data_IF_602923573270
#
_entry.id   IF_602923573270
#
_cell.length_a   1.000
_cell.length_b   1.000
_cell.length_c   1.000
_cell.angle_alpha   90.00
_cell.angle_beta   90.00
_cell.angle_gamma   90.00
#
_symmetry.space_group_name_H-M   'P 1'
#
loop_
_entity.id
_entity.type
_entity.pdbx_description
1 polymer ?
#
# COMPACT_ATOMS: atom_id res chain seq x y z
N UNK A 1 -14.50 -4.01 15.72
CA UNK A 1 -15.15 -2.38 15.30
C UNK A 1 -14.36 -2.09 14.53
N UNK A 2 -14.46 -0.90 13.65
CA UNK A 2 -13.62 -0.07 13.26
C UNK A 2 -13.56 -0.71 11.30
N UNK A 3 -13.32 -1.76 10.65
CA UNK A 3 -13.27 -1.79 9.71
C UNK A 3 -14.66 -1.64 9.02
N UNK A 4 -14.45 -0.63 7.91
CA UNK A 4 -15.31 -0.52 7.43
C UNK A 4 -16.17 -0.61 6.50
N UNK A 5 -15.79 -2.42 5.92
CA UNK A 5 -16.29 -3.25 5.01
C UNK A 5 -16.34 -4.49 5.83
N UNK A 6 -17.56 -5.06 6.25
CA UNK A 6 -17.64 -6.50 6.37
C UNK A 6 -17.08 -7.61 5.83
N UNK A 7 -16.81 -7.89 4.33
CA UNK A 7 -16.14 -8.04 3.83
C UNK A 7 -15.17 -8.28 3.87
N UNK A 8 -14.58 -6.74 4.00
CA UNK A 8 -12.55 -7.17 4.89
C UNK A 8 -12.72 -8.19 6.40
N UNK A 9 -13.90 -8.07 7.08
CA UNK A 9 -13.61 -8.45 8.29
C UNK A 9 -13.25 -10.47 8.15
N UNK A 10 -14.34 -10.70 7.26
CA UNK A 10 -14.40 -12.06 6.44
C UNK A 10 -13.32 -12.52 5.98
N UNK A 11 -13.05 -11.76 5.73
CA UNK A 11 -11.51 -11.94 4.14
C UNK A 11 -10.36 -12.39 5.03
N UNK A 12 -10.22 -11.73 6.20
CA UNK A 12 -9.09 -11.61 6.96
C UNK A 12 -9.50 -12.77 7.90
N UNK A 13 -10.66 -13.38 8.80
CA UNK A 13 -11.24 -14.15 8.88
C UNK A 13 -10.49 -15.66 8.84
N UNK A 14 -10.63 -15.53 7.15
CA UNK A 14 -10.75 -16.84 5.95
C UNK A 14 -9.28 -16.85 5.54
N UNK A 15 -8.58 -15.46 5.69
CA UNK A 15 -6.91 -15.47 5.47
C UNK A 15 -6.19 -16.12 7.01
N UNK A 16 -6.81 -15.88 7.70
CA UNK A 16 -6.00 -16.29 8.75
C UNK A 16 -5.94 -17.72 9.23
N UNK A 17 -7.58 -18.45 9.12
CA UNK A 17 -7.72 -19.75 8.55
C UNK A 17 -6.74 -20.40 7.70
N UNK A 18 -6.48 -19.77 6.40
CA UNK A 18 -5.99 -20.72 5.72
C UNK A 18 -4.17 -20.43 5.96
N UNK A 19 -3.90 -19.28 6.39
CA UNK A 19 -2.98 -19.26 7.59
C UNK A 19 -2.21 -20.73 7.80
N UNK A 20 -3.37 -20.89 9.15
CA UNK A 20 -3.11 -22.32 9.72
C UNK A 20 -3.27 -23.25 9.63
N UNK A 21 -3.89 -23.55 8.47
CA UNK A 21 -4.08 -25.22 7.49
C UNK A 21 -3.36 -25.54 6.27
N UNK A 22 -2.76 -23.89 5.68
CA UNK A 22 -1.66 -24.18 4.78
C UNK A 22 -0.25 -24.09 5.26
N UNK A 23 0.00 -23.28 6.06
CA UNK A 23 1.35 -23.17 6.57
C UNK A 23 1.85 -23.33 7.91
N UNK A 24 0.68 -23.76 8.90
CA UNK A 24 0.85 -24.35 10.10
C UNK A 24 1.12 -23.27 10.96
N UNK A 25 0.81 -21.60 10.78
CA UNK A 25 0.33 -21.14 11.47
C UNK A 25 1.31 -19.44 10.97
N UNK A 26 2.08 -20.04 10.45
CA UNK A 26 3.54 -19.26 9.96
C UNK A 26 2.77 -18.57 8.88
N UNK A 27 2.97 -16.87 8.83
CA UNK A 27 2.30 -16.17 7.70
C UNK A 27 3.52 -16.22 6.71
N UNK A 28 2.44 -16.73 4.96
CA UNK A 28 3.71 -17.38 4.01
C UNK A 28 4.38 -15.54 3.55
N UNK A 29 5.97 -15.22 2.97
CA UNK A 29 6.51 -14.16 3.13
C UNK A 29 6.51 -13.63 1.17
N UNK A 30 6.55 -15.22 0.23
CA UNK A 30 6.33 -14.90 -1.09
C UNK A 30 4.82 -14.35 -1.73
N UNK A 31 5.09 -13.60 -3.08
CA UNK A 31 4.23 -12.56 -3.76
C UNK A 31 3.34 -13.72 -3.55
N UNK A 32 3.46 -14.57 -4.62
CA UNK A 32 2.04 -15.34 -5.28
C UNK A 32 1.13 -16.13 -4.03
N UNK A 33 1.92 -16.27 -2.64
CA UNK A 33 1.30 -17.35 -1.43
C UNK A 33 0.23 -15.90 -0.78
N UNK A 34 0.98 -15.10 -0.39
CA UNK A 34 0.17 -13.90 -0.35
C UNK A 34 -0.96 -13.64 -0.88
N UNK A 35 -0.91 -13.50 -2.10
CA UNK A 35 -1.96 -13.41 -3.15
C UNK A 35 -2.90 -14.09 -3.03
N UNK A 36 -2.82 -15.46 -2.95
CA UNK A 36 -3.62 -16.78 -3.10
C UNK A 36 -4.62 -16.99 -1.35
N UNK A 37 -4.29 -15.77 -0.52
CA UNK A 37 -5.04 -15.95 0.98
C UNK A 37 -6.33 -14.57 0.25
N UNK A 38 -7.69 -15.39 0.94
CA UNK A 38 -8.48 -14.52 1.22
C UNK A 38 -8.54 -12.93 0.84
N UNK A 39 -9.16 -11.71 0.03
CA UNK A 39 -8.89 -10.59 0.32
C UNK A 39 -7.66 -9.80 0.35
N UNK A 40 -6.45 -10.54 -0.10
CA UNK A 40 -5.06 -10.14 -0.12
C UNK A 40 -4.92 -9.76 -1.89
N UNK A 41 -4.41 -8.62 -2.37
CA UNK A 41 -4.42 -8.36 -3.75
C UNK A 41 -3.22 -8.17 -4.13
N UNK A 42 -2.28 -7.89 -4.87
CA UNK A 42 -1.15 -7.45 -5.40
C UNK A 42 -0.76 -6.31 -4.55
N UNK A 43 -1.28 -5.46 -4.60
CA UNK A 43 -0.68 -4.08 -3.74
C UNK A 43 -1.01 -4.29 -2.42
N UNK A 44 -1.82 -4.95 -1.49
CA UNK A 44 -1.74 -5.72 -0.46
C UNK A 44 -0.38 -6.66 0.58
N UNK A 45 -0.64 -7.29 -1.13
CA UNK A 45 0.90 -8.13 -1.04
C UNK A 45 2.17 -7.53 -0.67
N UNK A 46 2.36 -6.56 -1.19
CA UNK A 46 3.34 -6.01 -1.66
C UNK A 46 3.69 -4.93 -0.13
N UNK A 47 2.41 -4.47 0.28
CA UNK A 47 2.31 -3.85 1.61
C UNK A 47 2.78 -4.50 2.85
N UNK A 48 2.33 -5.99 2.61
CA UNK A 48 2.77 -6.91 3.62
C UNK A 48 4.11 -6.99 3.69
N UNK A 49 4.60 -7.64 2.56
CA UNK A 49 6.23 -7.52 1.86
C UNK A 49 6.99 -6.56 2.77
N UNK A 50 6.59 -5.40 2.35
CA UNK A 50 7.64 -4.13 2.86
C UNK A 50 7.37 -3.93 4.31
N UNK A 51 6.06 -4.06 5.10
CA UNK A 51 5.79 -3.50 6.29
C UNK A 51 5.66 -4.27 7.43
N UNK A 52 5.23 -5.57 6.97
CA UNK A 52 5.33 -7.13 7.75
C UNK A 52 6.81 -7.55 7.96
N UNK A 53 7.81 -7.46 6.98
CA UNK A 53 8.72 -8.41 6.82
C UNK A 53 10.11 -7.70 6.56
N UNK A 54 9.75 -6.15 6.49
CA UNK A 54 10.78 -5.44 5.74
C UNK A 54 11.48 -6.11 4.77
N UNK A 55 10.85 -6.35 3.83
CA UNK A 55 11.22 -7.37 2.51
C UNK A 55 11.32 -6.14 1.06
N UNK A 56 12.08 -5.99 -0.05
CA UNK A 56 11.48 -4.98 -1.45
C UNK A 56 10.53 -5.77 -1.92
N UNK A 57 9.75 -4.60 -2.76
CA UNK A 57 8.71 -4.92 -3.74
C UNK A 57 8.37 -3.55 -4.02
N UNK A 58 7.45 -3.93 -4.88
CA UNK A 58 6.70 -2.60 -5.62
C UNK A 58 5.03 -2.61 -4.68
N UNK A 59 5.22 -1.49 -3.84
CA UNK A 59 4.51 -1.36 -3.23
C UNK A 59 3.38 0.31 -3.98
N UNK A 60 3.09 0.36 -4.85
CA UNK A 60 2.15 1.22 -5.48
C UNK A 60 0.81 1.64 -4.78
N UNK A 61 1.26 2.31 -3.85
CA UNK A 61 -0.42 3.33 -3.04
C UNK A 61 -0.39 4.66 -3.92
N UNK A 62 -0.94 5.59 -3.42
CA UNK A 62 -1.73 7.02 -3.94
C UNK A 62 -0.36 7.84 -3.24
N UNK A 63 -0.08 7.77 -2.13
CA UNK A 63 0.93 8.68 -2.01
C UNK A 63 2.60 8.41 -2.46
N UNK A 64 3.02 7.08 -2.53
CA UNK A 64 4.30 6.74 -3.07
C UNK A 64 3.98 7.11 -5.00
N UNK A 65 3.09 7.02 -5.38
CA UNK A 65 2.36 7.43 -6.71
C UNK A 65 2.96 9.09 -6.83
N UNK A 66 2.03 9.36 -5.76
CA UNK A 66 2.35 10.93 -5.61
C UNK A 66 4.06 11.87 -5.49
N UNK A 67 4.41 11.06 -4.84
CA UNK A 67 5.86 11.38 -4.81
C UNK A 67 6.94 11.06 -6.43
N UNK A 68 6.26 9.77 -6.79
CA UNK A 68 7.12 9.73 -8.13
C UNK A 68 6.31 10.34 -9.30
N UNK A 69 5.38 10.48 -9.27
CA UNK A 69 4.61 11.37 -10.03
C UNK A 69 5.19 13.36 -10.63
N UNK A 70 5.25 13.35 -8.93
CA UNK A 70 5.88 15.00 -8.93
C UNK A 70 7.64 14.72 -9.00
N UNK A 71 8.30 14.41 -9.26
CA UNK A 71 9.59 14.29 -9.34
C UNK A 71 9.57 13.81 -10.64
N UNK A 72 9.52 12.76 -11.04
CA UNK A 72 9.94 12.00 -13.06
C UNK A 72 9.08 12.61 -13.73
N UNK A 73 7.73 12.84 -13.25
CA UNK A 73 6.75 13.31 -14.63
C UNK A 73 6.03 14.83 -14.33
N UNK A 74 6.61 15.42 -14.09
CA UNK A 74 6.13 16.86 -13.10
C UNK A 74 5.26 17.81 -14.80
N UNK A 75 4.79 17.46 -15.31
CA UNK A 75 4.42 17.76 -16.47
C UNK A 75 3.61 16.99 -17.72
N UNK A 76 3.55 15.24 -17.09
CA UNK A 76 3.30 14.11 -18.01
C UNK A 76 1.70 14.22 -17.43
N UNK A 77 0.62 14.17 -18.43
CA UNK A 77 -0.59 13.84 -18.21
C UNK A 77 -0.69 12.13 -17.87
N UNK A 78 -1.70 11.35 -17.38
CA UNK A 78 -2.67 10.72 -17.54
C UNK A 78 -0.72 9.44 -17.55
N UNK A 79 -0.25 9.48 -16.91
CA UNK A 79 0.78 8.38 -16.03
C UNK A 79 0.16 7.20 -15.99
N UNK A 80 0.27 5.85 -16.77
CA UNK A 80 0.23 5.35 -16.34
C UNK A 80 1.19 3.97 -15.51
N UNK A 81 0.73 3.15 -14.51
CA UNK A 81 1.40 2.53 -13.11
C UNK A 81 2.75 1.79 -13.75
N UNK A 82 2.65 1.59 -15.20
CA UNK A 82 3.76 0.38 -15.41
C UNK A 82 4.89 1.34 -15.69
N UNK A 83 4.92 2.83 -16.35
CA UNK A 83 5.97 3.64 -16.41
C UNK A 83 6.37 3.77 -14.73
N UNK A 84 6.02 3.95 -12.92
CA UNK A 84 6.14 3.97 -12.40
C UNK A 84 6.62 2.71 -11.46
N UNK A 85 6.05 1.60 -11.82
CA UNK A 85 6.93 0.74 -11.12
C UNK A 85 8.06 0.18 -11.54
N UNK A 86 9.11 0.37 -13.08
CA UNK A 86 10.76 0.14 -12.60
C UNK A 86 11.26 1.21 -11.84
N UNK A 87 10.84 2.38 -11.51
CA UNK A 87 11.08 3.56 -10.67
C UNK A 87 11.39 2.91 -9.62
N UNK A 88 10.15 2.77 -9.21
CA UNK A 88 9.98 2.31 -7.96
C UNK A 88 10.82 1.19 -7.32
N UNK A 89 11.04 0.16 -8.36
CA UNK A 89 11.85 -0.96 -8.27
C UNK A 89 13.29 -0.78 -8.00
N UNK A 90 13.28 0.50 -8.83
CA UNK A 90 15.07 0.24 -9.01
C UNK A 90 15.59 1.22 -7.79
N UNK A 91 14.27 2.42 -7.16
CA UNK A 91 14.95 3.11 -5.79
C UNK A 91 14.52 2.27 -4.70
N UNK A 92 14.19 0.87 -4.56
CA UNK A 92 13.53 0.46 -3.23
C UNK A 92 14.36 -0.18 -2.85
N UNK A 93 14.88 0.10 -1.48
CA UNK A 93 16.10 -0.38 -0.70
C UNK A 93 16.08 -2.09 -0.80
N UNK A 94 17.04 -2.79 -0.89
CA UNK A 94 17.14 -4.10 -0.55
C UNK A 94 16.70 -4.50 1.09
N UNK A 95 16.91 -5.62 1.22
CA UNK A 95 16.46 -6.39 2.66
C UNK A 95 17.53 -6.40 3.03
N UNK A 96 17.25 -5.98 4.49
CA UNK A 96 18.24 -5.95 5.60
C UNK A 96 18.73 -6.93 5.43
N UNK A 97 20.21 -7.30 5.28
CA UNK A 97 21.62 -8.44 5.88
C UNK A 97 21.33 -8.78 4.43
N UNK A 98 20.95 -8.24 2.86
CA UNK A 98 21.28 -8.89 1.58
C UNK A 98 22.61 -8.76 1.35
N UNK A 99 22.74 -9.31 0.01
CA UNK A 99 24.17 -9.45 -0.51
C UNK A 99 24.89 -8.04 -1.35
N UNK A 100 25.67 -7.27 -1.57
CA UNK A 100 25.72 -6.40 -2.34
C UNK A 100 25.89 -7.05 -3.86
N UNK A 101 25.47 -7.71 -4.42
CA UNK A 101 25.04 -8.00 -5.48
C UNK A 101 23.89 -8.09 -5.75
N UNK A 102 23.09 -8.45 -4.96
CA UNK A 102 21.70 -7.68 -4.96
C UNK A 102 20.78 -6.65 -4.65
N UNK A 103 22.07 -5.55 -4.28
CA UNK A 103 21.38 -4.51 -4.39
C UNK A 103 21.25 -3.91 -5.61
N UNK A 104 20.22 -3.43 -6.23
CA UNK A 104 19.95 -2.40 -7.13
C UNK A 104 20.98 -0.98 -7.51
N UNK A 105 21.18 -0.56 -8.75
CA UNK A 105 22.45 -0.32 -9.17
C UNK A 105 22.69 0.96 -8.97
N UNK A 106 21.39 1.76 -8.69
CA UNK A 106 21.18 3.11 -8.35
C UNK A 106 20.88 3.03 -6.84
N UNK A 107 20.72 2.07 -5.79
CA UNK A 107 20.64 2.47 -4.43
C UNK A 107 22.17 3.02 -3.66
N UNK A 108 21.59 3.94 -2.98
CA UNK A 108 22.72 5.21 -2.41
C UNK A 108 23.66 4.03 -1.32
N UNK A 109 24.10 3.90 -0.56
CA UNK A 109 24.59 2.97 0.46
C UNK A 109 23.79 3.21 1.34
N UNK A 110 23.69 1.91 1.86
CA UNK A 110 22.49 1.76 2.79
C UNK A 110 23.17 1.84 4.24
N UNK A 111 22.73 3.30 4.91
CA UNK A 111 22.69 3.26 6.18
C UNK A 111 21.75 2.16 7.11
N UNK A 112 21.93 1.39 8.07
CA UNK A 112 21.20 0.64 8.95
C UNK A 112 19.92 1.09 9.13
N UNK A 113 19.56 2.18 8.49
CA UNK A 113 18.30 2.92 8.73
C UNK A 113 17.40 2.70 7.47
N UNK A 114 18.61 2.44 6.33
CA UNK A 114 17.63 2.42 4.78
C UNK A 114 17.26 1.22 4.27
N UNK A 115 15.90 0.95 5.14
CA UNK A 115 15.40 -0.31 5.14
C UNK A 115 14.03 0.04 3.84
N UNK A 116 13.50 -1.27 3.33
CA UNK A 116 12.40 -1.06 2.39
C UNK A 116 11.22 -0.64 3.40
N UNK A 117 11.03 -0.89 4.59
CA UNK A 117 9.93 -0.43 5.60
C UNK A 117 9.68 1.17 5.88
N UNK A 118 11.57 1.74 6.30
CA UNK A 118 11.41 2.61 6.63
C UNK A 118 11.35 4.08 5.63
N UNK A 119 12.25 3.70 4.21
CA UNK A 119 11.54 3.97 3.07
C UNK A 119 9.94 4.37 2.86
N UNK A 120 8.97 3.00 2.78
CA UNK A 120 7.80 3.11 2.16
C UNK A 120 7.01 4.67 3.28
N UNK A 121 7.65 4.42 4.68
CA UNK A 121 6.97 5.04 5.40
C UNK A 121 7.42 6.96 5.03
N UNK A 122 8.70 6.46 4.90
CA UNK A 122 9.07 8.00 4.45
C UNK A 122 8.39 8.45 2.74
N UNK A 123 8.02 8.02 1.83
CA UNK A 123 7.15 7.95 0.65
C UNK A 123 6.21 8.40 0.76
N UNK A 124 5.51 7.69 1.88
CA UNK A 124 4.01 7.81 2.35
C UNK A 124 3.82 9.16 3.16
N UNK A 125 5.03 9.79 4.27
CA UNK A 125 4.71 10.65 4.53
C UNK A 125 4.71 12.27 3.36
N UNK A 126 5.62 11.75 2.93
CA UNK A 126 6.15 12.73 1.92
C UNK A 126 4.90 12.89 0.52
N UNK A 127 4.49 12.21 0.22
CA UNK A 127 3.27 12.13 -0.52
C UNK A 127 2.41 12.72 0.09
N UNK A 128 1.64 12.56 1.64
CA UNK A 128 1.20 13.21 2.07
C UNK A 128 1.40 14.63 1.82
N UNK A 129 2.73 15.07 2.31
CA UNK A 129 2.94 16.27 2.65
C UNK A 129 2.92 17.09 1.03
N UNK A 130 3.18 16.46 0.09
CA UNK A 130 3.06 17.02 -1.30
C UNK A 130 2.03 17.04 -1.54
N UNK A 131 0.60 16.65 -1.48
CA UNK A 131 -0.30 16.21 -1.72
C UNK A 131 -1.02 17.73 -0.86
N UNK A 132 -0.72 17.68 0.17
CA UNK A 132 -1.12 19.48 1.07
C UNK A 132 -0.47 20.69 0.57
N UNK A 133 0.43 20.37 -0.13
CA UNK A 133 1.31 22.22 0.11
C UNK A 133 1.37 22.04 -1.54
N UNK A 134 0.90 21.36 -2.63
CA UNK A 134 0.81 21.41 -3.79
C UNK A 134 -0.30 20.86 -4.80
N UNK A 135 -0.73 22.01 -6.12
CA UNK A 135 -1.46 21.36 -6.68
C UNK A 135 -1.36 19.71 -6.85
N UNK A 136 -2.55 19.19 -6.06
CA UNK A 136 -2.01 17.24 -5.81
C UNK A 136 -1.56 16.97 -6.97
N UNK A 137 -0.07 16.07 -6.94
CA UNK A 137 -0.09 15.32 -7.99
C UNK A 137 -0.49 14.11 -8.80
N UNK A 138 -0.85 13.35 -7.80
CA UNK A 138 -1.64 11.96 -8.15
C UNK A 138 -2.84 12.16 -9.27
N UNK A 139 -2.78 13.57 -9.29
CA UNK A 139 -4.75 14.12 -10.18
C UNK A 139 -3.46 13.53 -11.93
N UNK A 140 -1.97 13.29 -11.71
CA UNK A 140 -1.54 13.05 -12.97
C UNK A 140 -1.78 11.69 -13.75
N UNK A 141 -1.89 10.52 -12.63
CA UNK A 141 -1.97 9.32 -12.86
C UNK A 141 -3.17 8.93 -13.74
N UNK A 142 -2.90 8.17 -14.37
CA UNK A 142 -3.75 7.10 -15.74
C UNK A 142 -4.80 6.72 -14.64
N UNK A 143 -4.88 6.52 -13.81
CA UNK A 143 -5.53 5.59 -12.86
C UNK A 143 -6.49 6.76 -12.25
N UNK A 144 -6.23 7.99 -11.95
CA UNK A 144 -6.89 8.52 -10.79
C UNK A 144 -8.12 8.75 -10.99
N UNK A 145 -9.06 8.33 -9.66
CA UNK A 145 -10.56 8.81 -9.11
C UNK A 145 -10.33 9.69 -8.16
N UNK A 146 -11.16 10.27 -8.40
CA UNK A 146 -11.50 11.43 -7.04
C UNK A 146 -12.15 10.39 -6.57
N UNK A 147 -12.36 10.69 -5.16
CA UNK A 147 -13.33 9.75 -4.17
C UNK A 147 -14.48 10.92 -3.39
N UNK A 148 -15.57 10.79 -4.24
CA UNK A 148 -16.81 11.33 -3.61
C UNK A 148 -16.40 11.67 -2.38
N UNK A 149 -17.33 13.57 -1.96
CA UNK A 149 -17.89 13.29 -0.28
C UNK A 149 -18.49 12.80 0.35
N UNK A 150 -18.07 12.43 1.34
CA UNK A 150 -18.30 11.71 2.45
C UNK A 150 -19.40 12.41 3.20
N UNK A 151 -19.63 13.42 3.45
CA UNK A 151 -21.24 13.89 3.44
C UNK A 151 -22.36 14.19 2.61
N UNK A 152 -23.48 13.16 2.76
CA UNK A 152 -24.41 13.31 2.09
C UNK A 152 -24.22 11.55 1.11
N UNK A 153 -23.32 11.57 1.25
CA UNK A 153 -22.94 9.76 0.66
C UNK A 153 -23.49 8.88 1.38
N UNK A 154 -23.83 7.74 0.29
CA UNK A 154 -24.46 6.37 0.78
C UNK A 154 -23.26 5.89 1.46
N UNK A 155 -22.10 6.18 2.09
CA UNK A 155 -20.87 5.47 3.02
C UNK A 155 -21.50 6.11 4.47
N UNK A 156 -22.10 7.65 4.15
CA UNK A 156 -22.70 8.26 5.81
C UNK A 156 -23.84 7.18 6.26
N UNK A 157 -24.39 7.79 5.09
CA UNK A 157 -25.94 6.61 5.45
C UNK A 157 -25.84 5.24 6.31
N UNK A 158 -24.97 4.76 5.45
CA UNK A 158 -24.32 3.24 5.81
C UNK A 158 -23.61 2.86 7.65
N UNK A 159 -22.94 4.21 7.47
CA UNK A 159 -22.78 4.72 8.96
C UNK A 159 -23.35 4.85 10.04
N UNK A 160 -24.35 5.79 9.71
CA UNK A 160 -25.40 6.26 10.35
C UNK A 160 -26.39 4.82 10.62
N UNK A 161 -26.64 4.08 9.93
CA UNK A 161 -27.68 3.19 10.24
C UNK A 161 -27.01 1.79 11.29
N UNK A 162 -26.10 1.63 10.30
CA UNK A 162 -24.65 0.64 11.59
C UNK A 162 -24.45 1.46 13.52
N UNK A 163 -24.33 2.33 13.54
CA UNK A 163 -24.10 3.49 14.64
C UNK A 163 -26.17 3.17 15.21
N UNK A 164 -26.59 3.43 14.78
CA UNK A 164 -28.30 3.37 15.44
C UNK A 164 -28.60 1.64 15.36
N UNK A 165 -27.99 0.23 15.36
CA UNK A 165 -28.43 -0.90 15.11
C UNK A 165 -27.53 -0.96 16.59
N UNK A 166 -26.38 -0.45 16.42
CA UNK A 166 -25.78 -0.37 17.67
C UNK A 166 -26.02 -0.32 18.94
N UNK A 167 -26.46 0.85 18.88
CA UNK A 167 -26.93 1.72 19.90
C UNK A 167 -28.71 0.79 20.40
N UNK A 168 -28.81 0.56 19.17
CA UNK A 168 -30.11 -0.61 20.03
C UNK A 168 -30.00 -1.59 20.59
N UNK A 169 -28.70 -2.15 20.92
CA UNK A 169 -28.48 -3.40 21.38
C UNK A 169 -27.90 -3.17 22.90
N UNK A 170 -27.79 -2.17 23.02
CA UNK A 170 -27.60 -2.06 24.55
C UNK A 170 -28.72 -1.57 25.29
#
# INVERSE_FOLDING_TARGET
>A
QGMGYNRRALALHKAAQRVVEDWDGEFPRETRDLVALPGIGPATAQGIRSFAFDLPGVYLETNVRTVFLHHFFPDVPAVPDRELVPLIQAACPAAPGAAADEIAPFAVPQDDADTPRAWYYALLDYGAYLKKTLPNPSRRSAGYSRQSKFEGSRRQKRAHIVRMLLAARD
#
